data_IF_759206979204
#
_entry.id   IF_759206979204
#
_cell.length_a   1.000
_cell.length_b   1.000
_cell.length_c   1.000
_cell.angle_alpha   90.00
_cell.angle_beta   90.00
_cell.angle_gamma   90.00
#
_symmetry.space_group_name_H-M   'P 1'
#
loop_
_entity.id
_entity.type
_entity.pdbx_description
1 polymer ?
#
# COMPACT_ATOMS: atom_id res chain seq x y z
N UNK A 1 20.35 -13.26 -12.15
CA UNK A 1 18.85 -14.01 -12.92
C UNK A 1 17.99 -14.48 -11.57
N UNK A 2 18.31 -14.62 -11.00
CA UNK A 2 16.77 -15.22 -9.67
C UNK A 2 16.18 -14.00 -8.97
N UNK A 3 16.76 -12.43 -9.24
CA UNK A 3 16.25 -11.38 -8.49
C UNK A 3 15.16 -11.06 -9.93
N UNK A 4 15.91 -10.96 -10.90
CA UNK A 4 15.25 -10.67 -12.23
C UNK A 4 13.72 -10.88 -12.28
N UNK A 5 13.87 -12.97 -12.03
CA UNK A 5 12.83 -13.75 -12.45
C UNK A 5 11.81 -13.38 -11.40
N UNK A 6 11.83 -12.95 -9.95
CA UNK A 6 10.82 -12.52 -9.17
C UNK A 6 10.86 -11.18 -9.56
N UNK A 7 11.53 -10.14 -9.71
CA UNK A 7 10.86 -8.98 -10.00
C UNK A 7 10.28 -9.09 -11.45
N UNK A 8 10.03 -9.90 -12.28
CA UNK A 8 9.16 -10.36 -13.36
C UNK A 8 8.03 -10.90 -13.07
N UNK A 9 7.83 -11.86 -12.37
CA UNK A 9 6.89 -12.57 -11.76
C UNK A 9 6.03 -11.81 -10.53
N UNK A 10 6.73 -10.65 -9.75
CA UNK A 10 5.85 -9.09 -9.23
C UNK A 10 5.33 -8.31 -10.35
N UNK A 11 5.83 -8.24 -11.32
CA UNK A 11 5.28 -7.26 -12.22
C UNK A 11 4.49 -8.13 -13.00
N UNK A 12 4.05 -8.97 -13.24
CA UNK A 12 3.33 -10.11 -14.18
C UNK A 12 1.58 -10.14 -13.17
N UNK A 13 1.85 -10.22 -11.88
CA UNK A 13 0.79 -10.67 -11.34
C UNK A 13 -0.60 -8.88 -10.86
N UNK A 14 0.27 -7.65 -10.59
CA UNK A 14 -0.30 -6.42 -10.38
C UNK A 14 -0.37 -5.70 -10.90
N UNK A 15 -0.57 -4.52 -11.45
CA UNK A 15 -0.07 -3.28 -11.85
C UNK A 15 0.87 -2.35 -11.20
N UNK A 16 2.20 -1.59 -11.61
CA UNK A 16 3.36 -1.49 -10.77
C UNK A 16 2.85 -0.48 -10.23
N UNK A 17 2.00 0.47 -10.76
CA UNK A 17 1.27 1.64 -9.86
C UNK A 17 0.22 0.83 -8.50
N UNK A 18 0.03 0.36 -8.50
CA UNK A 18 -0.56 0.18 -7.28
C UNK A 18 0.27 -0.93 -6.00
N UNK A 19 1.58 -1.76 -6.31
CA UNK A 19 2.06 -1.81 -5.55
C UNK A 19 3.33 -0.89 -4.75
N UNK A 20 3.58 0.27 -5.88
CA UNK A 20 4.06 1.26 -5.42
C UNK A 20 3.16 2.56 -4.38
N UNK A 21 1.59 2.25 -4.94
CA UNK A 21 1.06 2.98 -3.33
C UNK A 21 0.85 2.36 -2.03
N UNK A 22 0.80 1.10 -2.32
CA UNK A 22 1.02 0.29 -1.17
C UNK A 22 2.34 0.02 -0.75
N UNK A 23 3.53 0.26 -1.42
CA UNK A 23 4.80 0.17 -0.75
C UNK A 23 4.53 1.73 -0.13
N UNK A 24 4.74 3.24 -0.73
CA UNK A 24 4.57 4.44 -0.21
C UNK A 24 3.68 3.94 1.15
N UNK A 25 2.35 3.78 1.46
CA UNK A 25 1.35 3.82 2.55
C UNK A 25 1.95 2.91 3.42
N UNK A 26 2.62 1.48 3.31
CA UNK A 26 3.37 0.68 4.27
C UNK A 26 4.61 1.58 4.84
N UNK A 27 5.06 2.68 4.20
CA UNK A 27 6.38 3.21 4.96
C UNK A 27 5.83 4.63 5.60
N UNK A 28 4.63 5.52 5.13
CA UNK A 28 4.47 5.98 5.88
C UNK A 28 4.33 5.67 7.54
N UNK A 29 2.97 4.64 7.09
CA UNK A 29 2.74 3.86 8.74
C UNK A 29 3.41 3.63 9.37
N UNK A 30 4.62 2.95 8.79
CA UNK A 30 6.00 2.67 9.86
C UNK A 30 6.50 3.99 10.45
N UNK A 31 6.86 4.69 9.35
CA UNK A 31 7.26 6.08 10.03
C UNK A 31 6.46 7.28 10.84
N UNK A 32 5.23 6.78 10.82
CA UNK A 32 3.85 7.14 12.02
C UNK A 32 4.22 6.56 13.07
N UNK A 33 4.21 5.11 12.79
CA UNK A 33 4.36 4.42 13.91
C UNK A 33 5.72 5.03 14.97
N UNK A 34 6.73 4.88 14.28
CA UNK A 34 7.70 4.97 14.98
C UNK A 34 7.86 6.81 15.66
N UNK A 35 7.27 7.35 15.27
CA UNK A 35 7.28 8.55 15.89
C UNK A 35 5.86 8.67 16.79
N UNK A 36 5.09 8.08 16.75
CA UNK A 36 4.15 7.84 18.10
C UNK A 36 4.59 7.23 19.00
N UNK A 37 5.56 5.97 18.81
CA UNK A 37 6.41 5.87 20.12
C UNK A 37 7.47 7.07 20.47
N UNK A 38 7.81 7.55 19.63
CA UNK A 38 8.85 8.56 20.20
C UNK A 38 8.12 9.98 21.09
N UNK A 39 7.23 10.49 20.74
CA UNK A 39 6.32 11.65 20.77
C UNK A 39 5.45 10.81 21.95
N UNK A 40 4.71 9.88 22.06
CA UNK A 40 3.75 9.92 22.89
C UNK A 40 3.65 8.22 23.05
N UNK A 41 5.43 7.40 23.67
CA UNK A 41 5.46 6.31 23.69
C UNK A 41 4.69 5.14 24.17
N UNK A 42 3.74 5.28 22.97
CA UNK A 42 2.94 4.13 22.32
C UNK A 42 2.84 3.56 21.28
N UNK A 43 2.36 2.34 21.10
CA UNK A 43 2.50 1.35 19.95
C UNK A 43 1.36 1.11 19.77
N UNK A 44 1.15 1.19 18.50
CA UNK A 44 -0.53 0.75 17.81
C UNK A 44 0.01 -0.60 17.59
N UNK A 45 -1.22 -1.60 17.46
CA UNK A 45 -1.26 -2.62 17.11
C UNK A 45 -1.52 -3.04 16.02
N UNK A 46 -0.05 -4.02 14.83
CA UNK A 46 -0.29 -4.10 13.61
C UNK A 46 -1.42 -4.35 13.14
N UNK A 47 -2.02 -5.13 13.95
CA UNK A 47 -3.69 -5.59 13.19
C UNK A 47 -4.41 -4.44 13.07
N UNK A 48 -3.90 -3.50 13.55
CA UNK A 48 -4.82 -1.90 13.07
C UNK A 48 -3.52 -0.81 12.01
N UNK A 49 -2.95 -1.49 12.10
CA UNK A 49 -1.73 -0.46 10.84
C UNK A 49 -2.38 -0.86 9.74
N UNK A 50 -2.24 -2.69 10.00
CA UNK A 50 -2.60 -3.42 8.65
C UNK A 50 -3.72 -2.78 8.08
N UNK A 51 -4.85 -2.78 8.86
CA UNK A 51 -6.38 -1.93 8.46
C UNK A 51 -5.90 -0.92 7.98
N UNK A 52 -5.32 0.24 8.50
CA UNK A 52 -5.29 1.60 8.00
C UNK A 52 -4.57 1.48 6.95
N UNK A 53 -3.08 0.95 7.03
CA UNK A 53 -3.06 0.53 4.88
C UNK A 53 -4.09 0.15 3.76
N UNK A 54 -4.33 -1.06 4.72
CA UNK A 54 -5.55 -1.06 3.34
C UNK A 54 -7.04 -0.02 3.20
N UNK A 55 -7.41 0.57 4.02
CA UNK A 55 -8.12 1.61 3.98
C UNK A 55 -7.38 2.91 3.48
N UNK A 56 -5.80 3.41 3.37
CA UNK A 56 -5.19 4.19 2.75
C UNK A 56 -5.22 3.53 1.37
N UNK A 57 -4.87 2.97 0.82
CA UNK A 57 -5.00 2.22 -0.55
C UNK A 57 -5.82 2.41 -1.17
N UNK A 58 -6.97 2.04 -0.34
CA UNK A 58 -8.00 1.99 -0.80
C UNK A 58 -8.95 3.66 -1.02
N UNK A 59 -8.82 4.35 -0.26
CA UNK A 59 -9.01 5.64 -0.56
C UNK A 59 -8.39 6.55 -1.52
N UNK A 60 -7.13 6.30 -1.47
CA UNK A 60 -5.88 7.04 -2.38
C UNK A 60 -6.79 6.33 -4.11
N UNK A 61 -6.47 5.27 -4.10
CA UNK A 61 -6.96 4.60 -5.43
C UNK A 61 -8.48 5.05 -5.65
N UNK A 62 -9.69 5.58 -4.98
CA UNK A 62 -11.22 5.92 -5.02
C UNK A 62 -10.99 7.47 -5.54
N UNK A 63 -9.96 8.29 -4.68
CA UNK A 63 -10.18 9.45 -5.12
C UNK A 63 -9.26 9.95 -6.14
N UNK A 64 -8.64 9.06 -6.73
CA UNK A 64 -7.87 8.82 -8.57
C UNK A 64 -9.20 8.45 -9.16
N UNK A 65 -10.42 7.61 -8.75
CA UNK A 65 -11.23 6.93 -9.93
C UNK A 65 -11.24 7.08 -10.87
N UNK A 66 -11.57 8.69 -10.83
CA UNK A 66 -11.88 9.33 -12.55
C UNK A 66 -10.98 9.03 -13.68
N UNK A 67 -9.66 8.97 -13.36
CA UNK A 67 -8.87 8.31 -13.83
C UNK A 67 -8.65 7.44 -14.38
N UNK A 68 -8.98 7.41 -15.80
CA UNK A 68 -9.49 5.45 -16.44
C UNK A 68 -8.40 4.56 -15.77
N UNK A 69 -7.09 4.58 -16.02
CA UNK A 69 -6.02 3.93 -15.29
C UNK A 69 -6.18 3.36 -13.92
N UNK A 70 -6.88 4.00 -13.01
CA UNK A 70 -7.41 3.19 -11.61
C UNK A 70 -8.40 3.01 -11.40
N UNK A 71 -9.61 2.40 -12.43
CA UNK A 71 -10.69 2.36 -12.42
C UNK A 71 -10.33 0.90 -12.09
N UNK A 72 -9.75 0.02 -12.93
CA UNK A 72 -9.16 -1.44 -12.98
C UNK A 72 -8.42 -1.82 -11.75
N UNK A 73 -7.60 -0.65 -11.47
CA UNK A 73 -6.93 -0.97 -10.31
C UNK A 73 -7.67 -1.16 -9.21
N UNK A 74 -8.62 -0.88 -8.69
CA UNK A 74 -9.34 -0.89 -7.24
C UNK A 74 -10.15 -2.00 -7.27
N UNK A 75 -10.29 -2.82 -8.94
CA UNK A 75 -10.83 -4.24 -9.15
C UNK A 75 -9.43 -5.60 -8.18
N UNK A 76 -8.38 -4.89 -8.74
CA UNK A 76 -7.22 -5.70 -8.41
C UNK A 76 -6.92 -5.74 -7.07
N UNK A 77 -7.63 -4.77 -6.36
CA UNK A 77 -6.78 -4.34 -4.73
C UNK A 77 -8.15 -5.18 -3.75
N UNK A 78 -9.39 -5.00 -4.45
CA UNK A 78 -10.52 -5.78 -4.04
C UNK A 78 -10.39 -7.01 -3.79
N UNK A 79 -10.13 -8.01 -5.25
CA UNK A 79 -10.03 -8.72 -5.59
C UNK A 79 -8.16 -9.98 -5.15
#
# INVERSE_FOLDING_TARGET
ERAALLDQIFCSLKPPTLRKIAVQATIFHLLKQRNNVYHNNTTIVPSVISKLIYRDVRNIIIARRKRKKFRSLLASWII
#
